data_IF_910895296866
#
_entry.id   IF_910895296866
#
_cell.length_a   1.000
_cell.length_b   1.000
_cell.length_c   1.000
_cell.angle_alpha   90.00
_cell.angle_beta   90.00
_cell.angle_gamma   90.00
#
_symmetry.space_group_name_H-M   'P 1'
#
loop_
_entity.id
_entity.type
_entity.pdbx_description
1 polymer ?
#
# COMPACT_ATOMS: atom_id res chain seq x y z
N UNK A 1 27.99 10.12 61.95
CA UNK A 1 27.89 11.10 60.55
C UNK A 1 27.80 9.86 59.27
N UNK A 2 26.96 9.43 58.95
CA UNK A 2 27.43 8.06 57.69
C UNK A 2 27.11 8.95 56.31
N UNK A 3 27.67 8.90 55.15
CA UNK A 3 27.58 9.14 54.22
C UNK A 3 26.81 8.23 53.59
N UNK A 4 25.47 8.99 52.75
CA UNK A 4 24.56 8.15 51.87
C UNK A 4 25.07 8.99 50.25
N UNK A 5 25.81 8.71 49.99
CA UNK A 5 25.65 8.66 48.35
C UNK A 5 24.81 8.20 47.92
N UNK A 6 23.60 8.81 47.10
CA UNK A 6 22.83 8.24 46.22
C UNK A 6 23.30 8.28 44.80
N UNK A 7 24.16 7.33 44.61
CA UNK A 7 24.61 7.28 42.96
C UNK A 7 23.03 6.23 42.45
N UNK A 8 22.10 7.48 41.53
CA UNK A 8 21.49 6.63 40.49
C UNK A 8 21.85 6.26 39.28
N UNK A 9 21.94 5.34 39.24
CA UNK A 9 22.32 4.64 38.08
C UNK A 9 21.03 4.29 37.61
N UNK A 10 21.04 4.88 36.48
CA UNK A 10 19.35 4.19 35.38
C UNK A 10 20.06 4.16 34.15
N UNK A 11 19.91 2.88 33.82
CA UNK A 11 20.05 1.82 32.82
C UNK A 11 18.91 2.10 32.23
N UNK A 12 18.84 2.19 30.74
CA UNK A 12 17.64 1.85 30.17
C UNK A 12 16.44 1.37 30.19
N UNK A 13 15.14 2.04 29.39
CA UNK A 13 14.52 1.47 28.87
C UNK A 13 13.71 2.54 27.65
N UNK A 14 14.16 2.12 26.09
CA UNK A 14 12.97 2.94 25.28
C UNK A 14 11.49 2.10 25.31
N UNK A 15 10.57 3.11 26.21
CA UNK A 15 9.23 2.00 25.74
C UNK A 15 8.73 2.30 24.37
N UNK A 16 8.70 1.60 23.56
CA UNK A 16 8.16 1.51 22.39
C UNK A 16 6.67 0.62 22.72
N UNK A 17 5.99 1.70 22.71
CA UNK A 17 4.47 1.02 22.69
C UNK A 17 3.61 0.55 21.84
N UNK A 18 4.47 -0.40 21.46
CA UNK A 18 3.94 -1.74 20.66
C UNK A 18 3.25 -2.87 21.37
N UNK A 19 1.67 -2.50 22.02
CA UNK A 19 0.92 -3.62 22.46
C UNK A 19 0.24 -3.78 21.74
N UNK A 20 0.49 -5.19 20.71
CA UNK A 20 0.06 -5.58 19.76
C UNK A 20 -0.51 -7.45 20.66
N UNK A 21 -1.68 -7.02 21.26
CA UNK A 21 -2.15 -8.37 22.37
C UNK A 21 -2.46 -9.19 21.21
N UNK A 22 -1.39 -10.35 21.03
CA UNK A 22 -1.48 -11.55 20.56
C UNK A 22 -1.04 -12.34 21.25
N UNK A 23 -2.36 -13.46 21.93
CA UNK A 23 -2.42 -14.30 22.44
C UNK A 23 -1.86 -15.51 21.42
N UNK A 24 -0.45 -15.69 21.07
CA UNK A 24 0.17 -16.76 20.51
C UNK A 24 0.53 -17.63 21.38
N UNK A 25 0.39 -18.44 22.52
CA UNK A 25 1.10 -19.37 23.13
C UNK A 25 1.60 -20.36 22.09
N UNK A 26 2.90 -20.21 21.30
CA UNK A 26 3.41 -21.50 20.98
C UNK A 26 4.80 -20.69 20.38
N UNK A 27 6.16 -20.86 20.40
CA UNK A 27 7.11 -20.60 19.74
C UNK A 27 7.45 -20.68 18.17
N UNK A 28 6.57 -19.75 17.83
CA UNK A 28 6.72 -19.69 16.72
C UNK A 28 7.31 -18.38 15.75
N UNK A 29 8.08 -18.26 14.73
CA UNK A 29 8.42 -16.88 14.00
C UNK A 29 6.72 -16.85 13.57
N UNK A 30 6.74 -15.73 14.58
CA UNK A 30 5.20 -15.39 13.33
C UNK A 30 5.23 -14.01 12.16
N UNK A 31 5.26 -14.61 11.59
CA UNK A 31 4.98 -14.13 10.04
C UNK A 31 3.15 -14.10 9.68
N UNK A 32 2.74 -12.96 10.17
CA UNK A 32 1.44 -12.71 10.65
C UNK A 32 1.36 -12.56 9.10
N UNK A 33 0.53 -13.66 8.93
CA UNK A 33 -0.12 -14.03 7.37
C UNK A 33 -0.31 -12.91 6.78
N UNK A 34 0.52 -12.63 5.16
CA UNK A 34 -0.23 -11.33 4.19
C UNK A 34 -1.25 -11.29 4.20
N UNK A 35 -1.77 -9.93 4.28
CA UNK A 35 -2.77 -9.79 4.20
C UNK A 35 -3.69 -10.60 3.02
N UNK A 36 -4.46 -11.32 2.80
CA UNK A 36 -5.20 -12.08 1.89
C UNK A 36 -6.25 -11.21 0.86
N UNK A 37 -6.15 -10.09 0.78
CA UNK A 37 -6.62 -8.81 -0.14
C UNK A 37 -6.24 -8.77 -1.09
N UNK A 38 -5.90 -8.71 -2.65
CA UNK A 38 -5.66 -8.03 -3.55
C UNK A 38 -5.78 -6.95 -3.63
N UNK A 39 -6.56 -6.34 -3.02
CA UNK A 39 -7.17 -4.81 -2.76
C UNK A 39 -7.44 -4.40 -1.47
N UNK A 40 -7.00 -3.33 -1.20
CA UNK A 40 -7.77 -2.85 0.14
C UNK A 40 -7.08 -0.95 -0.04
N UNK A 41 -7.88 -0.45 1.36
CA UNK A 41 -7.87 0.60 1.17
C UNK A 41 -8.15 0.95 2.56
N UNK A 42 -7.26 1.65 3.17
CA UNK A 42 -7.16 2.43 4.65
C UNK A 42 -6.64 3.91 5.20
N UNK A 43 -7.08 4.52 5.98
CA UNK A 43 -6.72 5.86 6.09
C UNK A 43 -7.07 6.35 7.95
N UNK A 44 -6.20 7.24 8.23
CA UNK A 44 -6.36 7.97 9.28
C UNK A 44 -6.35 9.68 8.89
N UNK A 45 -6.66 10.46 10.27
CA UNK A 45 -6.80 11.85 10.70
C UNK A 45 -5.11 12.18 11.19
N UNK A 46 -4.51 13.01 10.46
CA UNK A 46 -3.06 13.86 10.80
C UNK A 46 -3.32 15.25 10.69
N UNK A 47 -2.72 15.66 11.88
CA UNK A 47 -2.82 17.49 11.66
C UNK A 47 -3.81 17.98 11.38
N UNK A 48 -5.17 17.50 10.64
CA UNK A 48 -6.08 17.99 10.44
C UNK A 48 -6.23 17.59 8.99
N UNK A 49 -5.20 16.80 8.33
CA UNK A 49 -5.30 16.04 6.77
C UNK A 49 -5.50 14.98 7.34
N UNK A 50 -6.36 14.59 5.99
CA UNK A 50 -7.42 13.28 5.73
C UNK A 50 -5.91 12.43 4.95
N UNK A 51 -5.59 11.51 5.70
CA UNK A 51 -4.50 10.39 4.31
C UNK A 51 -5.34 9.26 4.69
N UNK A 52 -5.17 8.90 3.43
CA UNK A 52 -5.71 7.50 2.68
C UNK A 52 -4.48 6.82 2.23
N UNK A 53 -4.50 5.68 2.46
CA UNK A 53 -3.42 4.62 1.82
C UNK A 53 -3.88 3.68 1.17
N UNK A 54 -3.84 3.26 0.02
CA UNK A 54 -4.07 1.46 -0.68
C UNK A 54 -3.25 0.65 -1.21
N UNK A 55 -3.73 -0.08 -1.33
CA UNK A 55 -2.83 -1.11 -2.27
C UNK A 55 -3.31 -2.14 -2.95
N UNK A 56 -3.28 -2.22 -4.59
CA UNK A 56 -3.81 -3.11 -5.85
C UNK A 56 -2.76 -4.19 -5.89
N UNK A 57 -2.92 -5.78 -6.19
CA UNK A 57 -2.12 -6.40 -6.77
C UNK A 57 -2.58 -6.74 -8.28
N UNK A 58 -1.99 -6.98 -9.30
CA UNK A 58 -3.02 -7.71 -10.02
C UNK A 58 -2.05 -8.06 -11.51
N UNK A 59 -2.75 -8.63 -12.22
CA UNK A 59 -1.25 -9.59 -13.38
C UNK A 59 -2.29 -8.74 -14.34
N UNK A 60 -1.42 -8.05 -15.20
CA UNK A 60 -1.95 -6.83 -16.20
C UNK A 60 -0.88 -6.50 -17.21
N UNK A 61 -0.92 -6.04 -18.54
CA UNK A 61 0.20 -5.46 -19.08
C UNK A 61 0.02 -3.59 -18.70
N UNK A 62 1.24 -3.39 -18.22
CA UNK A 62 2.08 -2.27 -17.64
C UNK A 62 1.79 -0.93 -18.35
N UNK A 63 1.47 -1.50 -19.44
CA UNK A 63 1.52 0.53 -20.51
C UNK A 63 -0.46 0.55 -20.05
N UNK A 64 -1.00 -0.23 -19.79
CA UNK A 64 -3.01 -0.29 -19.78
C UNK A 64 -2.72 0.22 -18.07
N UNK A 65 -2.06 -0.70 -16.93
CA UNK A 65 -2.30 -0.09 -15.92
C UNK A 65 -1.47 1.23 -15.85
N UNK A 66 -0.63 1.68 -16.20
CA UNK A 66 0.37 2.78 -16.25
C UNK A 66 -1.20 4.35 -16.67
N UNK A 67 -1.65 3.90 -18.08
CA UNK A 67 -2.59 4.89 -18.55
C UNK A 67 -3.35 5.42 -17.31
N UNK A 68 -4.53 3.89 -17.08
CA UNK A 68 -5.26 4.14 -16.30
C UNK A 68 -4.63 4.63 -14.99
N UNK A 69 -3.98 4.32 -14.24
CA UNK A 69 -3.43 4.93 -12.86
C UNK A 69 -2.98 6.33 -13.50
N UNK A 70 -2.49 7.05 -14.56
CA UNK A 70 -2.59 8.36 -14.67
C UNK A 70 -3.79 9.58 -14.42
N UNK A 71 -4.42 8.83 -15.57
CA UNK A 71 -6.39 9.00 -15.35
C UNK A 71 -7.39 9.12 -13.97
N UNK A 72 -6.56 8.03 -13.68
CA UNK A 72 -7.50 7.84 -12.17
C UNK A 72 -6.80 8.87 -11.26
N UNK A 73 -5.75 9.27 -10.65
CA UNK A 73 -4.84 10.02 -10.13
C UNK A 73 -4.96 11.72 -10.43
N UNK A 74 -5.79 11.83 -11.81
CA UNK A 74 -6.18 13.54 -12.20
C UNK A 74 -7.80 13.32 -11.88
N UNK A 75 -8.42 12.54 -11.85
CA UNK A 75 -9.92 12.29 -11.63
C UNK A 75 -9.82 12.71 -9.99
N UNK A 76 -9.26 11.56 -9.44
CA UNK A 76 -8.74 11.61 -8.16
C UNK A 76 -8.59 13.47 -7.38
N UNK A 77 -7.78 14.22 -7.84
CA UNK A 77 -7.78 15.09 -7.83
C UNK A 77 -9.01 16.11 -7.92
N UNK A 78 -9.10 15.80 -9.28
CA UNK A 78 -10.39 17.03 -9.65
C UNK A 78 -11.73 17.22 -8.58
N UNK A 79 -11.91 15.19 -8.47
CA UNK A 79 -13.45 14.83 -7.13
C UNK A 79 -12.84 15.92 -6.17
N UNK A 80 -11.40 15.80 -5.42
CA UNK A 80 -10.93 16.35 -4.27
C UNK A 80 -11.03 17.82 -4.52
N UNK A 81 -10.68 18.50 -5.54
CA UNK A 81 -11.43 19.94 -5.73
C UNK A 81 -12.90 20.54 -5.78
N UNK A 82 -13.47 19.40 -6.34
CA UNK A 82 -15.00 19.49 -7.43
C UNK A 82 -15.77 19.80 -5.59
N UNK A 83 -15.20 18.96 -4.25
CA UNK A 83 -15.85 18.93 -2.72
C UNK A 83 -15.51 19.98 -1.68
N UNK A 84 -14.74 21.07 -2.71
CA UNK A 84 -13.74 22.45 -2.06
C UNK A 84 -12.56 21.97 -1.16
N UNK A 85 -12.36 20.63 -1.42
CA UNK A 85 -11.02 20.39 -0.32
C UNK A 85 -9.58 20.93 -1.34
N UNK A 86 -8.45 20.81 -0.40
CA UNK A 86 -7.22 20.65 -1.28
C UNK A 86 -6.32 19.63 -0.87
N UNK A 87 -5.94 19.43 -2.25
CA UNK A 87 -5.15 18.48 -2.14
C UNK A 87 -3.37 18.92 -1.44
N UNK A 88 -2.92 17.77 -1.02
CA UNK A 88 -1.63 18.34 -0.08
C UNK A 88 -0.88 17.64 -0.72
N UNK A 89 -0.96 16.00 -1.01
CA UNK A 89 0.00 15.33 -2.12
C UNK A 89 -1.03 13.55 -2.42
N UNK A 90 -0.72 13.80 -3.79
CA UNK A 90 -1.69 12.49 -4.35
C UNK A 90 -0.36 11.77 -4.81
N UNK A 91 -0.14 10.36 -4.39
CA UNK A 91 1.00 9.70 -5.02
C UNK A 91 1.12 8.38 -5.17
N UNK A 92 1.31 7.66 -6.28
CA UNK A 92 1.01 6.27 -6.81
C UNK A 92 2.73 5.65 -6.90
N UNK A 93 3.13 4.54 -6.27
CA UNK A 93 3.92 3.59 -6.32
C UNK A 93 3.97 2.43 -7.47
N UNK A 94 4.48 2.25 -8.27
CA UNK A 94 3.99 1.02 -8.92
C UNK A 94 5.65 0.08 -8.71
N UNK A 95 5.15 -0.97 -8.41
CA UNK A 95 6.52 -2.11 -8.38
C UNK A 95 6.00 -3.26 -9.76
N UNK A 96 7.25 -4.09 -10.86
CA UNK A 96 6.68 -4.69 -11.63
C UNK A 96 7.21 -5.80 -11.44
N UNK A 97 7.18 -6.92 -11.78
CA UNK A 97 7.58 -8.26 -11.56
C UNK A 97 7.04 -8.61 -12.81
N UNK A 98 7.76 -9.21 -13.68
CA UNK A 98 8.31 -10.35 -14.54
C UNK A 98 8.65 -11.15 -14.84
N UNK A 99 7.88 -12.76 -15.49
CA UNK A 99 8.47 -13.78 -15.24
C UNK A 99 8.91 -14.11 -17.05
N UNK A 100 10.14 -14.58 -17.54
CA UNK A 100 10.73 -15.32 -18.65
C UNK A 100 11.21 -16.19 -18.29
N UNK A 101 10.42 -17.59 -19.20
CA UNK A 101 10.62 -19.12 -19.09
C UNK A 101 11.96 -19.63 -20.50
N UNK A 102 12.86 -19.85 -19.79
CA UNK A 102 14.11 -20.19 -20.82
C UNK A 102 13.72 -21.76 -20.64
N UNK A 103 13.52 -22.23 -21.61
CA UNK A 103 13.21 -23.59 -22.08
C UNK A 103 14.44 -24.60 -22.99
N UNK A 104 14.68 -25.97 -23.10
CA UNK A 104 15.48 -26.50 -23.93
C UNK A 104 14.68 -27.83 -24.25
N UNK A 105 14.75 -27.89 -25.46
CA UNK A 105 13.72 -29.29 -25.45
C UNK A 105 14.92 -30.54 -26.52
N UNK A 106 15.84 -29.45 -27.01
CA UNK A 106 17.21 -30.41 -27.86
C UNK A 106 18.16 -29.68 -27.61
N UNK A 107 18.36 -28.73 -29.00
CA UNK A 107 19.91 -28.17 -28.81
C UNK A 107 20.12 -26.97 -28.24
N UNK A 108 18.46 -26.12 -29.16
CA UNK A 108 18.12 -24.60 -28.84
C UNK A 108 17.65 -24.56 -27.47
N UNK A 109 18.00 -23.35 -27.08
CA UNK A 109 17.16 -22.38 -25.69
C UNK A 109 15.83 -21.66 -26.67
N UNK A 110 14.57 -21.91 -25.98
CA UNK A 110 13.48 -21.04 -26.39
C UNK A 110 13.77 -20.37 -25.47
N UNK A 111 12.63 -19.06 -25.08
CA UNK A 111 12.23 -17.91 -24.48
C UNK A 111 11.30 -17.46 -24.87
N UNK A 112 9.83 -17.88 -23.49
CA UNK A 112 8.95 -17.38 -23.55
C UNK A 112 8.07 -16.44 -22.47
N UNK A 113 8.09 -15.09 -23.05
CA UNK A 113 7.79 -13.82 -21.83
C UNK A 113 6.30 -13.99 -21.75
N UNK A 114 5.70 -13.87 -20.50
CA UNK A 114 4.36 -13.10 -20.03
C UNK A 114 4.36 -11.91 -20.88
N UNK A 115 3.00 -11.55 -21.13
CA UNK A 115 2.84 -10.24 -21.78
C UNK A 115 2.73 -9.53 -20.54
N UNK A 116 1.61 -9.88 -19.51
CA UNK A 116 1.39 -9.58 -18.33
C UNK A 116 2.11 -9.71 -17.36
N UNK A 117 2.68 -8.80 -16.32
CA UNK A 117 3.20 -8.10 -15.41
C UNK A 117 2.64 -8.89 -14.39
N UNK A 118 3.16 -8.91 -13.41
CA UNK A 118 2.38 -8.84 -12.02
C UNK A 118 3.38 -7.40 -11.53
N UNK A 119 1.81 -6.46 -11.12
CA UNK A 119 1.74 -5.46 -10.57
C UNK A 119 1.27 -4.96 -9.27
N UNK A 120 1.99 -4.44 -8.38
CA UNK A 120 1.64 -3.58 -6.92
C UNK A 120 1.66 -2.62 -7.40
N UNK A 121 0.57 -1.49 -7.15
CA UNK A 121 0.53 -0.58 -6.85
C UNK A 121 -0.14 -0.16 -5.63
N UNK A 122 1.20 0.99 -5.06
CA UNK A 122 0.28 1.28 -3.57
C UNK A 122 0.38 2.94 -4.42
N UNK A 123 -0.45 3.39 -2.93
CA UNK A 123 -1.38 4.70 -3.11
C UNK A 123 -0.89 5.29 -1.89
N UNK A 124 -1.16 7.01 -1.84
CA UNK A 124 -1.30 7.50 -0.48
C UNK A 124 -1.89 9.14 -1.38
N UNK A 125 -2.87 9.26 -0.85
CA UNK A 125 -3.29 10.59 -1.12
C UNK A 125 -3.77 11.44 0.39
N UNK A 126 -3.22 13.00 0.57
CA UNK A 126 -3.33 13.48 1.88
C UNK A 126 -4.24 14.90 1.63
N UNK A 127 -5.08 15.08 2.01
CA UNK A 127 -5.92 16.40 1.31
C UNK A 127 -6.78 16.79 3.08
N UNK A 128 -7.48 18.13 2.71
CA UNK A 128 -7.64 19.13 3.31
C UNK A 128 -9.36 19.28 3.33
N UNK A 129 -10.06 19.46 4.44
CA UNK A 129 -11.32 19.60 3.95
C UNK A 129 -12.47 18.24 3.22
N UNK A 130 -12.39 17.28 3.26
CA UNK A 130 -12.87 16.26 2.87
C UNK A 130 -12.58 15.04 4.49
N UNK A 131 -13.83 14.49 4.48
CA UNK A 131 -13.79 13.36 5.55
C UNK A 131 -13.71 11.94 5.24
N UNK A 132 -12.87 11.67 6.13
CA UNK A 132 -11.99 10.45 5.97
C UNK A 132 -12.86 9.36 5.30
N UNK A 133 -14.33 8.97 5.70
CA UNK A 133 -14.85 8.25 4.68
C UNK A 133 -15.53 8.57 3.54
N UNK A 134 -15.45 9.88 3.13
CA UNK A 134 -15.87 10.09 2.11
C UNK A 134 -14.27 9.72 1.17
N UNK A 135 -13.61 10.15 1.66
CA UNK A 135 -11.80 10.65 1.05
C UNK A 135 -11.89 8.61 0.58
N UNK A 136 -11.85 7.78 1.53
CA UNK A 136 -11.90 6.54 1.35
C UNK A 136 -12.45 5.50 0.13
N UNK A 137 -13.90 5.99 0.05
CA UNK A 137 -14.36 5.89 -0.50
C UNK A 137 -13.96 6.26 -1.85
N UNK A 138 -13.44 7.93 -2.13
CA UNK A 138 -13.30 8.41 -3.55
C UNK A 138 -11.59 7.22 -4.05
N UNK A 139 -10.91 6.99 -2.87
CA UNK A 139 -9.75 6.11 -3.15
C UNK A 139 -10.22 4.86 -3.78
N UNK A 140 -11.28 4.36 -3.39
CA UNK A 140 -11.18 2.58 -3.45
C UNK A 140 -12.67 3.03 -5.07
N UNK A 141 -13.32 3.58 -5.27
CA UNK A 141 -13.72 3.86 -6.96
C UNK A 141 -12.98 4.36 -7.85
N UNK A 142 -12.30 5.53 -7.22
CA UNK A 142 -11.47 6.09 -8.52
C UNK A 142 -10.20 5.50 -9.20
N UNK A 143 -9.84 4.94 -7.93
CA UNK A 143 -8.38 3.82 -8.40
C UNK A 143 -8.46 2.22 -8.14
N UNK A 144 -8.97 2.01 -6.62
CA UNK A 144 -9.12 0.44 -6.60
C UNK A 144 -10.17 -0.12 -7.69
N UNK A 145 -11.16 0.28 -7.66
CA UNK A 145 -12.20 -0.72 -8.72
C UNK A 145 -11.63 -0.70 -9.98
N UNK A 146 -11.06 0.53 -10.41
CA UNK A 146 -10.65 0.50 -12.15
C UNK A 146 -9.42 -0.45 -12.18
N UNK A 147 -8.46 -0.54 -11.16
CA UNK A 147 -7.36 -1.15 -11.26
C UNK A 147 -8.01 -2.22 -10.92
N UNK A 148 -8.64 -2.97 -10.36
CA UNK A 148 -9.59 -4.62 -10.61
C UNK A 148 -9.82 -4.83 -11.56
N UNK A 149 -10.76 -3.96 -12.48
CA UNK A 149 -11.79 -4.03 -13.68
C UNK A 149 -10.32 -4.28 -14.94
N UNK A 150 -8.77 -3.92 -14.61
CA UNK A 150 -8.28 -4.51 -15.38
C UNK A 150 -7.58 -6.21 -15.68
N UNK A 151 -7.71 -6.66 -14.52
CA UNK A 151 -7.45 -8.34 -14.21
C UNK A 151 -8.42 -9.36 -15.56
N UNK A 152 -7.91 -10.19 -15.96
CA UNK A 152 -8.90 -10.99 -17.26
C UNK A 152 -9.54 -11.73 -16.15
N UNK A 153 -10.89 -11.80 -16.03
CA UNK A 153 -12.14 -12.66 -15.96
C UNK A 153 -11.48 -14.24 -16.00
N UNK A 154 -11.09 -14.75 -14.77
CA UNK A 154 -10.82 -15.88 -14.50
C UNK A 154 -11.55 -16.82 -15.13
#
# INVERSE_FOLDING_TARGET
MQHSHHKHEHHHNHEHGEHHDCSCETEHSCSCETRKENFWVDGHLHDGATVVSGEGRLLAEYDHVNSVLKAALEELAAAVTAQDGIVGHIKAAVEISSVEMFSVTDEAVTVKRSKEQEIVVQTAAIVFGIELAEMKALVQSKIMDKLKALQPEQ
#
